data_IF_412966757509
#
_entry.id   IF_412966757509
#
_cell.length_a   1.000
_cell.length_b   1.000
_cell.length_c   1.000
_cell.angle_alpha   90.00
_cell.angle_beta   90.00
_cell.angle_gamma   90.00
#
_symmetry.space_group_name_H-M   'P 1'
#
loop_
_entity.id
_entity.type
_entity.pdbx_description
1 polymer ?
#
# COMPACT_ATOMS: atom_id res chain seq x y z
N UNK A 1 -28.04 18.64 20.42
CA UNK A 1 -27.16 18.07 20.54
C UNK A 1 -26.49 17.57 19.29
N UNK A 2 -25.63 18.29 18.60
CA UNK A 2 -25.54 18.18 16.93
C UNK A 2 -24.18 17.22 17.10
N UNK A 3 -24.71 15.80 16.21
CA UNK A 3 -23.47 15.03 15.96
C UNK A 3 -22.85 15.90 15.12
N UNK A 4 -21.59 15.46 15.32
CA UNK A 4 -20.06 16.11 15.08
C UNK A 4 -20.09 14.57 13.71
N UNK A 5 -20.73 15.17 12.93
CA UNK A 5 -20.39 14.19 11.72
C UNK A 5 -19.19 14.34 11.24
N UNK A 6 -18.25 13.17 11.66
CA UNK A 6 -16.86 12.84 11.03
C UNK A 6 -16.85 13.01 9.74
N UNK A 7 -16.20 14.28 9.30
CA UNK A 7 -15.64 14.58 8.25
C UNK A 7 -15.41 13.08 7.41
N UNK A 8 -16.07 13.06 6.19
CA UNK A 8 -16.05 11.85 5.22
C UNK A 8 -14.49 11.65 4.51
N UNK A 9 -13.56 11.02 4.98
CA UNK A 9 -12.15 10.61 4.35
C UNK A 9 -12.05 10.37 3.08
N UNK A 10 -11.54 11.74 2.51
CA UNK A 10 -11.56 11.56 0.67
C UNK A 10 -9.88 11.43 0.44
N UNK A 11 -9.68 10.31 -0.43
CA UNK A 11 -8.45 10.01 -0.68
C UNK A 11 -7.85 10.27 -2.52
N UNK A 12 -7.27 11.35 -2.92
CA UNK A 12 -6.83 11.26 -4.22
C UNK A 12 -5.03 10.53 -4.30
N UNK A 13 -5.72 9.80 -5.72
CA UNK A 13 -4.47 8.50 -6.38
C UNK A 13 -3.41 9.25 -7.34
N UNK A 14 -2.65 9.86 -7.16
CA UNK A 14 -2.25 10.20 -8.75
C UNK A 14 -1.14 9.43 -9.04
N UNK A 15 -0.49 8.91 -10.04
CA UNK A 15 0.32 7.75 -11.15
C UNK A 15 -0.48 6.33 -10.98
N UNK A 16 0.37 5.40 -11.49
CA UNK A 16 0.19 4.31 -11.42
C UNK A 16 -1.08 3.99 -12.29
N UNK A 17 -1.77 2.11 -11.79
CA UNK A 17 -2.60 1.78 -13.28
C UNK A 17 -4.07 2.32 -12.62
N UNK A 18 -4.39 3.22 -11.93
CA UNK A 18 -5.46 3.65 -11.08
C UNK A 18 -5.16 4.73 -10.30
N UNK A 19 -5.10 5.93 -11.22
CA UNK A 19 -5.35 7.40 -10.34
C UNK A 19 -6.66 7.45 -10.15
N UNK A 20 -7.69 8.07 -9.09
CA UNK A 20 -8.84 8.72 -8.93
C UNK A 20 -8.96 9.17 -7.56
N UNK A 21 -10.32 9.46 -7.39
CA UNK A 21 -10.34 9.52 -6.09
C UNK A 21 -11.17 8.39 -5.26
N UNK A 22 -10.83 8.32 -4.17
CA UNK A 22 -11.19 7.41 -3.10
C UNK A 22 -11.77 7.83 -1.63
N UNK A 23 -13.29 7.12 -1.40
CA UNK A 23 -13.13 7.21 -0.13
C UNK A 23 -13.17 6.35 1.19
N UNK A 24 -12.01 5.66 0.82
CA UNK A 24 -11.04 4.62 1.34
C UNK A 24 -9.58 4.55 1.48
N UNK A 25 -8.97 4.25 2.07
CA UNK A 25 -7.49 4.90 2.08
C UNK A 25 -7.12 3.52 0.57
N UNK A 26 -6.36 3.83 0.07
CA UNK A 26 -6.13 2.52 -0.80
C UNK A 26 -4.79 2.09 -0.87
N UNK A 27 -5.43 0.89 -0.87
CA UNK A 27 -3.70 -0.03 -0.48
C UNK A 27 -2.73 0.58 -1.16
N UNK A 28 -1.16 0.49 -0.50
CA UNK A 28 -0.20 1.36 -0.94
C UNK A 28 1.06 0.33 -0.72
N UNK A 29 1.47 -0.70 -1.76
CA UNK A 29 3.04 -1.50 -1.84
C UNK A 29 3.80 -0.96 -1.17
N UNK A 30 4.61 -0.97 0.19
CA UNK A 30 5.75 -0.55 0.52
C UNK A 30 6.61 -1.11 1.22
N UNK A 31 7.27 -1.32 -0.25
CA UNK A 31 8.92 -1.54 -0.17
C UNK A 31 9.99 -0.88 -0.87
N UNK A 32 11.54 -1.28 -0.61
CA UNK A 32 12.30 -0.13 -1.27
C UNK A 32 12.53 -0.45 -2.79
N UNK A 33 12.05 -1.07 -3.52
CA UNK A 33 12.10 -1.43 -4.32
C UNK A 33 10.26 -1.66 -5.65
N UNK A 34 9.63 -0.88 -4.56
CA UNK A 34 8.19 -0.55 -4.93
C UNK A 34 8.35 0.60 -5.66
N UNK A 35 7.55 0.68 -7.51
CA UNK A 35 7.17 1.64 -7.96
C UNK A 35 7.04 3.14 -7.59
N UNK A 36 7.59 4.45 -7.59
CA UNK A 36 7.22 5.59 -6.73
C UNK A 36 5.93 5.78 -7.16
N UNK A 37 5.56 5.47 -7.98
CA UNK A 37 3.77 5.83 -8.19
C UNK A 37 3.19 4.29 -8.12
N UNK A 38 1.40 4.37 -7.33
CA UNK A 38 0.92 5.79 -6.88
C UNK A 38 1.65 6.30 -5.88
N UNK A 39 1.29 7.49 -5.71
CA UNK A 39 1.12 8.83 -4.65
C UNK A 39 -0.31 8.93 -4.08
N UNK A 40 -0.49 8.85 -2.90
CA UNK A 40 -1.70 8.88 -2.25
C UNK A 40 -1.58 10.23 -1.31
N UNK A 41 -3.13 10.89 -1.62
CA UNK A 41 -2.71 12.11 -1.24
C UNK A 41 -4.41 12.10 -0.32
N UNK A 42 -4.36 11.98 1.12
CA UNK A 42 -5.34 12.23 1.86
C UNK A 42 -6.09 13.77 1.93
N UNK A 43 -6.98 13.95 1.70
CA UNK A 43 -7.94 15.12 1.49
C UNK A 43 -9.22 15.14 2.83
N UNK A 44 -9.22 16.62 2.92
CA UNK A 44 -10.06 17.32 3.69
C UNK A 44 -11.55 16.99 3.04
N UNK A 45 -11.53 17.10 2.14
CA UNK A 45 -13.18 17.21 1.05
C UNK A 45 -12.51 16.35 -0.40
N UNK A 46 -14.07 16.51 -0.95
CA UNK A 46 -13.93 16.05 -2.17
C UNK A 46 -13.39 16.72 -3.10
N UNK A 47 -13.63 18.13 -3.01
CA UNK A 47 -13.00 19.02 -3.93
C UNK A 47 -11.97 19.16 -4.06
N UNK A 48 -11.53 19.27 -2.80
CA UNK A 48 -9.39 19.39 -2.58
C UNK A 48 -9.15 18.36 -3.38
N UNK A 49 -9.67 17.19 -3.11
CA UNK A 49 -9.33 15.79 -3.65
C UNK A 49 -9.30 15.69 -5.35
N UNK A 50 -10.15 16.43 -6.01
CA UNK A 50 -10.26 16.50 -6.95
C UNK A 50 -8.99 17.55 -7.42
N UNK A 51 -8.63 18.85 -6.73
CA UNK A 51 -7.84 19.55 -7.18
C UNK A 51 -6.50 18.72 -7.00
N UNK A 52 -6.07 18.02 -6.09
CA UNK A 52 -4.97 16.97 -6.01
C UNK A 52 -4.72 16.09 -7.51
N UNK A 53 -6.46 15.54 -7.53
CA UNK A 53 -6.40 14.83 -8.74
C UNK A 53 -5.63 16.03 -10.36
N UNK A 54 -5.93 16.78 -10.53
CA UNK A 54 -5.21 17.72 -11.60
C UNK A 54 -3.81 17.89 -11.23
N UNK A 55 -2.83 17.18 -10.54
CA UNK A 55 -1.94 16.92 -10.62
C UNK A 55 -1.03 15.77 -11.71
N UNK A 56 -2.29 15.00 -11.50
CA UNK A 56 -2.13 14.02 -12.63
C UNK A 56 -1.83 13.77 -14.13
N UNK A 57 -2.57 15.19 -14.24
CA UNK A 57 -2.51 15.93 -15.98
C UNK A 57 -0.93 16.28 -15.63
N UNK A 58 -0.14 17.05 -14.96
CA UNK A 58 0.82 17.68 -14.94
C UNK A 58 2.23 16.48 -14.98
N UNK A 59 1.79 15.38 -14.20
CA UNK A 59 2.55 14.25 -14.15
C UNK A 59 2.81 13.74 -15.45
N UNK A 60 1.24 13.33 -16.13
CA UNK A 60 1.74 12.62 -17.31
C UNK A 60 2.28 13.24 -18.18
N UNK A 61 2.06 14.67 -18.67
CA UNK A 61 3.05 15.36 -19.11
C UNK A 61 4.62 15.18 -18.54
N UNK A 62 4.99 15.28 -18.06
CA UNK A 62 6.38 15.44 -17.40
C UNK A 62 7.02 14.08 -17.56
N UNK A 63 6.03 12.73 -17.29
CA UNK A 63 6.76 11.49 -17.65
C UNK A 63 7.07 11.51 -19.41
N UNK A 64 6.63 12.14 -20.27
CA UNK A 64 6.70 12.12 -21.40
C UNK A 64 7.67 12.36 -21.73
N UNK A 65 8.31 13.99 -20.85
CA UNK A 65 9.59 13.89 -20.71
C UNK A 65 10.73 13.85 -20.56
N UNK A 66 10.91 12.47 -19.99
CA UNK A 66 11.66 11.63 -18.65
C UNK A 66 11.53 10.87 -18.64
N UNK A 67 12.57 9.92 -18.79
CA UNK A 67 12.59 8.07 -18.46
C UNK A 67 12.05 7.66 -17.43
N UNK A 68 11.13 6.86 -17.10
CA UNK A 68 10.27 6.53 -16.00
C UNK A 68 11.60 5.87 -14.76
N UNK A 69 12.45 5.76 -15.57
CA UNK A 69 13.77 5.25 -14.76
C UNK A 69 14.17 6.06 -13.62
N UNK A 70 14.49 7.29 -14.44
CA UNK A 70 15.40 8.15 -13.50
C UNK A 70 14.73 9.29 -12.15
N UNK A 71 14.44 8.59 -11.78
CA UNK A 71 13.61 9.22 -9.67
C UNK A 71 14.47 10.31 -9.72
N UNK A 72 15.83 10.70 -9.89
CA UNK A 72 16.66 12.15 -9.56
C UNK A 72 15.94 13.12 -10.83
N UNK A 73 15.52 12.70 -12.28
CA UNK A 73 15.14 14.06 -13.35
C UNK A 73 14.08 14.40 -13.04
N UNK A 74 13.02 13.35 -12.74
CA UNK A 74 11.79 13.70 -12.61
C UNK A 74 11.85 14.18 -11.08
N UNK A 75 12.22 14.12 -10.16
CA UNK A 75 12.70 14.81 -8.62
C UNK A 75 13.25 16.33 -9.12
N UNK A 76 14.18 16.34 -9.59
CA UNK A 76 14.69 18.18 -10.35
C UNK A 76 13.38 18.65 -10.77
N UNK A 77 12.03 18.11 -11.95
CA UNK A 77 11.69 18.43 -12.25
C UNK A 77 10.57 19.16 -11.51
N UNK A 78 10.18 17.83 -10.80
CA UNK A 78 8.59 18.43 -10.27
C UNK A 78 9.52 19.66 -8.99
N UNK A 79 10.30 19.26 -8.48
CA UNK A 79 10.73 20.64 -7.87
C UNK A 79 10.58 21.93 -8.09
N UNK A 80 11.42 22.09 -9.36
CA UNK A 80 11.39 23.64 -10.01
C UNK A 80 9.62 23.63 -10.98
N UNK A 81 8.65 22.42 -10.95
CA UNK A 81 7.52 23.23 -11.63
C UNK A 81 6.57 24.02 -11.14
N UNK A 82 5.94 25.01 -11.86
CA UNK A 82 5.38 26.30 -11.35
C UNK A 82 3.51 25.44 -11.23
N UNK A 83 3.81 25.03 -12.26
CA UNK A 83 2.43 24.03 -12.46
C UNK A 83 1.86 23.00 -11.08
N UNK A 84 2.83 22.61 -10.61
CA UNK A 84 2.74 22.03 -9.19
C UNK A 84 2.53 22.66 -8.04
N UNK A 85 2.88 24.28 -8.33
CA UNK A 85 2.40 25.28 -7.69
C UNK A 85 1.11 25.93 -7.56
N UNK A 86 0.73 25.75 -8.71
CA UNK A 86 -0.22 26.19 -9.22
C UNK A 86 -1.66 25.36 -8.50
N UNK A 87 -1.81 24.45 -8.53
CA UNK A 87 -2.73 23.45 -8.46
C UNK A 87 -2.87 23.48 -6.49
N UNK A 88 -1.89 23.91 -5.85
CA UNK A 88 -2.16 23.85 -4.90
C UNK A 88 -2.40 24.59 -3.97
N UNK A 89 -1.61 26.40 -4.37
CA UNK A 89 -1.37 27.92 -4.11
C UNK A 89 -2.39 28.43 -3.47
N UNK A 90 -3.68 27.68 -4.04
CA UNK A 90 -4.94 28.50 -4.07
C UNK A 90 -4.84 27.52 -2.71
N UNK A 91 -4.95 26.37 -2.24
CA UNK A 91 -5.86 25.51 -1.40
C UNK A 91 -5.41 25.63 0.65
N UNK A 92 -4.11 26.29 0.93
CA UNK A 92 -3.74 26.71 1.49
C UNK A 92 -2.70 25.54 2.24
N UNK A 93 -1.95 25.42 3.38
CA UNK A 93 -0.88 24.42 3.78
C UNK A 93 -2.08 22.78 3.63
N UNK A 94 -1.48 21.97 2.94
CA UNK A 94 -1.79 20.58 2.85
C UNK A 94 -1.65 19.59 4.24
N UNK A 95 -2.55 19.37 4.76
CA UNK A 95 -2.57 18.68 6.47
C UNK A 95 -2.54 19.90 7.80
N UNK A 96 -3.28 19.70 8.94
CA UNK A 96 -2.95 20.05 9.90
C UNK A 96 -1.64 18.64 10.45
N UNK A 97 -0.59 19.11 11.61
CA UNK A 97 -0.23 18.12 11.88
C UNK A 97 -0.76 17.07 12.77
N UNK A 98 -1.91 17.63 13.36
CA UNK A 98 -2.84 16.67 13.82
C UNK A 98 -3.26 15.54 13.30
N UNK A 99 -3.29 15.85 11.98
CA UNK A 99 -3.69 14.28 11.35
C UNK A 99 -2.55 13.26 10.87
N UNK A 100 -1.68 13.77 11.46
CA UNK A 100 -0.62 12.27 11.14
C UNK A 100 0.18 12.12 11.79
N UNK A 101 0.40 12.24 13.59
CA UNK A 101 0.02 11.97 14.51
C UNK A 101 -1.30 10.84 15.07
N UNK A 102 -1.86 11.59 14.82
CA UNK A 102 -3.10 10.09 14.71
C UNK A 102 -2.71 8.59 13.66
N UNK A 103 -2.36 8.64 12.50
CA UNK A 103 -1.97 7.67 11.68
C UNK A 103 -0.86 7.32 12.23
N UNK A 104 -0.02 7.88 12.52
CA UNK A 104 1.25 7.25 12.67
C UNK A 104 1.63 6.90 14.08
N UNK A 105 0.85 7.01 15.20
CA UNK A 105 1.00 6.83 16.24
C UNK A 105 1.16 5.22 17.08
N UNK A 106 0.68 4.31 16.73
CA UNK A 106 0.88 3.08 16.66
C UNK A 106 1.06 2.29 15.45
N UNK A 107 1.80 2.82 14.24
CA UNK A 107 2.71 2.32 13.45
C UNK A 107 4.14 2.54 13.45
N UNK A 108 4.78 1.95 14.61
CA UNK A 108 6.47 1.86 15.37
C UNK A 108 6.75 1.87 13.62
N UNK A 109 6.97 1.22 12.49
CA UNK A 109 7.40 1.89 11.38
C UNK A 109 7.57 2.57 10.55
N UNK A 110 6.60 3.88 11.08
CA UNK A 110 5.93 4.93 10.22
C UNK A 110 7.19 6.06 10.35
N UNK A 111 7.40 6.25 9.09
CA UNK A 111 8.32 7.48 9.19
C UNK A 111 7.63 8.65 8.33
N UNK A 112 7.88 9.77 9.27
CA UNK A 112 7.08 11.18 8.78
C UNK A 112 8.01 12.07 8.39
N UNK A 113 7.70 12.92 7.60
CA UNK A 113 8.91 14.11 7.49
C UNK A 113 7.38 15.32 6.80
N UNK A 114 7.84 16.52 7.45
CA UNK A 114 7.34 17.70 7.32
C UNK A 114 7.97 18.81 6.11
N UNK A 115 7.27 18.90 5.49
CA UNK A 115 7.99 19.98 4.65
C UNK A 115 6.94 21.46 4.44
N UNK A 116 7.51 22.79 3.94
CA UNK A 116 7.31 23.45 3.86
C UNK A 116 6.01 23.72 2.45
N UNK A 117 6.58 23.39 1.82
CA UNK A 117 5.91 23.09 -0.05
C UNK A 117 5.34 21.38 -0.57
N UNK A 118 4.57 21.61 -0.95
CA UNK A 118 4.04 20.38 -1.77
C UNK A 118 4.96 19.59 -2.28
N UNK A 119 5.61 20.47 -3.20
CA UNK A 119 6.80 19.99 -3.91
C UNK A 119 7.63 19.64 -3.41
N UNK A 120 8.02 19.84 -2.33
CA UNK A 120 9.23 18.94 -1.44
C UNK A 120 9.03 17.96 -1.05
N UNK A 121 7.46 17.34 -0.40
CA UNK A 121 6.81 16.77 -0.51
C UNK A 121 6.52 15.29 -1.57
N UNK A 122 6.23 16.13 -2.39
CA UNK A 122 6.32 14.92 -3.70
C UNK A 122 7.53 14.69 -3.89
N UNK A 123 8.92 15.57 -3.85
CA UNK A 123 9.95 15.08 -4.18
C UNK A 123 10.76 13.81 -3.45
N UNK A 124 9.81 14.28 -1.85
CA UNK A 124 11.05 13.37 -0.79
C UNK A 124 10.01 11.74 -1.26
N UNK A 125 8.66 11.83 -1.72
CA UNK A 125 7.96 10.49 -2.24
C UNK A 125 8.81 9.82 -2.93
N UNK A 126 8.91 10.85 -4.22
CA UNK A 126 9.57 10.02 -5.54
C UNK A 126 11.01 9.29 -5.20
N UNK A 127 11.66 10.23 -4.02
CA UNK A 127 12.89 10.00 -3.80
C UNK A 127 13.08 8.69 -2.73
N UNK A 128 11.38 8.03 -2.01
CA UNK A 128 11.58 6.96 -1.29
C UNK A 128 12.02 7.52 -0.09
N UNK A 129 11.74 9.12 0.38
CA UNK A 129 12.41 9.20 1.69
C UNK A 129 13.94 9.27 1.83
N UNK A 130 14.80 9.14 0.88
CA UNK A 130 16.76 9.78 1.02
C UNK A 130 16.11 11.22 1.22
N UNK A 131 16.38 11.41 2.18
CA UNK A 131 16.91 12.96 2.80
C UNK A 131 18.54 13.35 2.20
N UNK A 132 19.04 12.39 2.02
CA UNK A 132 20.51 12.36 1.73
C UNK A 132 20.45 12.81 0.19
N UNK A 133 20.11 12.11 -0.31
CA UNK A 133 19.91 12.68 -2.12
C UNK A 133 18.71 13.36 -2.26
N UNK A 134 18.09 14.28 -1.71
CA UNK A 134 17.22 15.46 -1.50
C UNK A 134 18.41 16.33 -1.70
N UNK A 135 19.33 16.78 -0.23
CA UNK A 135 20.13 17.28 -0.04
C UNK A 135 21.35 17.47 -0.84
N UNK A 136 21.76 15.89 -1.75
CA UNK A 136 22.93 16.36 -2.81
C UNK A 136 22.14 17.11 -3.82
N UNK A 137 20.99 16.73 -4.31
CA UNK A 137 20.54 17.49 -5.28
C UNK A 137 19.97 18.74 -5.55
N UNK A 138 20.56 19.70 -3.82
CA UNK A 138 20.10 21.46 -3.39
C UNK A 138 18.28 20.90 -3.82
N UNK A 139 17.48 20.28 -3.63
CA UNK A 139 16.03 20.17 -3.88
C UNK A 139 15.15 20.10 -2.16
N UNK A 140 16.32 20.08 -1.33
CA UNK A 140 16.26 20.75 0.49
C UNK A 140 16.09 21.82 0.66
N UNK A 141 15.12 22.88 0.66
CA UNK A 141 15.41 24.34 1.19
C UNK A 141 14.97 23.43 2.58
N UNK A 142 15.87 24.34 3.40
CA UNK A 142 15.95 24.23 4.94
C UNK A 142 14.73 24.45 5.48
N UNK A 143 14.44 23.71 6.08
CA UNK A 143 13.27 23.17 6.68
C UNK A 143 13.54 22.06 8.30
N UNK A 144 13.09 23.15 9.35
CA UNK A 144 13.33 22.51 10.58
C UNK A 144 13.37 21.35 10.73
N UNK A 145 14.34 20.93 12.10
CA UNK A 145 14.43 19.87 13.04
C UNK A 145 13.31 18.92 12.78
N UNK A 146 13.55 17.29 12.14
CA UNK A 146 12.90 16.37 12.23
C UNK A 146 12.72 16.07 13.66
N UNK A 147 11.20 15.99 13.46
CA UNK A 147 10.68 15.79 14.84
C UNK A 147 11.24 14.05 14.75
N UNK A 148 12.03 13.65 15.06
CA UNK A 148 12.20 12.14 16.05
C UNK A 148 10.93 12.17 16.61
N UNK A 149 10.07 11.52 17.13
CA UNK A 149 9.04 11.38 17.68
C UNK A 149 9.78 11.05 19.15
N UNK A 150 10.06 12.39 19.79
CA UNK A 150 10.24 12.12 21.13
C UNK A 150 9.56 11.20 21.81
N UNK A 151 9.83 9.45 21.85
CA UNK A 151 9.28 8.89 22.47
C UNK A 151 9.41 9.09 23.88
N UNK A 152 8.65 10.35 24.21
CA UNK A 152 8.11 10.51 25.94
C UNK A 152 8.16 9.34 26.41
N UNK A 153 8.86 8.32 26.85
CA UNK A 153 8.51 7.07 27.90
C UNK A 153 8.38 7.89 28.90
N UNK A 154 6.97 7.61 29.14
CA UNK A 154 6.21 7.98 30.61
C UNK A 154 7.00 7.84 31.58
N UNK A 155 7.58 9.02 32.47
CA UNK A 155 7.96 8.46 33.86
C UNK A 155 6.82 8.27 34.57
N UNK A 156 6.48 6.80 34.42
CA UNK A 156 5.25 6.18 35.25
C UNK A 156 4.54 6.89 36.85
N UNK A 157 4.34 7.66 36.64
CA UNK A 157 3.53 7.92 38.05
C UNK A 157 1.75 6.67 38.51
N UNK A 158 2.00 5.96 38.51
CA UNK A 158 0.76 4.84 38.45
C UNK A 158 -0.64 5.16 39.01
N UNK A 159 -1.67 5.09 37.93
CA UNK A 159 -2.64 4.88 37.65
C UNK A 159 -3.10 3.24 37.30
N UNK A 160 -3.78 2.20 38.35
CA UNK A 160 -3.82 1.14 37.53
C UNK A 160 -5.20 1.56 36.48
N UNK A 161 -4.63 1.74 35.42
CA UNK A 161 -5.72 1.44 34.63
C UNK A 161 -6.21 0.20 33.76
N UNK A 162 -7.50 0.10 34.18
CA UNK A 162 -7.73 -1.74 34.18
C UNK A 162 -7.28 -1.43 32.68
N UNK A 163 -6.64 -2.87 32.36
CA UNK A 163 -5.50 -3.47 31.57
C UNK A 163 -6.81 -4.12 30.28
N UNK A 164 -7.29 -3.47 29.68
CA UNK A 164 -8.07 -4.02 28.42
C UNK A 164 -7.09 -4.10 27.90
N UNK A 165 -7.28 -5.72 27.77
CA UNK A 165 -5.98 -6.84 26.61
C UNK A 165 -6.29 -6.27 25.55
N UNK A 166 -5.03 -5.26 24.74
CA UNK A 166 -4.96 -4.86 24.03
C UNK A 166 -4.98 -6.24 23.05
N UNK A 167 -5.40 -6.60 21.87
CA UNK A 167 -5.77 -7.87 20.93
C UNK A 167 -4.79 -6.71 19.76
N UNK A 168 -3.99 -7.58 19.21
CA UNK A 168 -2.88 -6.91 18.24
C UNK A 168 -3.79 -7.13 17.36
N UNK A 169 -4.76 -6.32 16.12
CA UNK A 169 -4.99 -6.04 15.00
C UNK A 169 -4.53 -7.59 13.91
N UNK A 170 -4.89 -8.45 14.28
CA UNK A 170 -4.50 -9.45 13.21
C UNK A 170 -4.83 -8.78 11.46
N UNK A 171 -3.79 -9.14 10.43
CA UNK A 171 -3.53 -8.76 9.13
C UNK A 171 -3.85 -9.76 8.56
N UNK A 172 -4.91 -10.08 7.33
CA UNK A 172 -4.87 -10.93 6.59
C UNK A 172 -4.77 -9.84 5.29
N UNK A 173 -3.95 -11.18 4.20
CA UNK A 173 -4.07 -10.52 2.64
C UNK A 173 -5.65 -11.15 1.97
N UNK A 174 -5.79 -10.21 1.00
CA UNK A 174 -6.78 -10.72 -0.17
C UNK A 174 -5.63 -11.25 -1.48
N UNK A 175 -5.69 -12.61 -2.10
CA UNK A 175 -4.66 -12.66 -3.62
C UNK A 175 -5.91 -13.03 -4.10
N UNK A 176 -5.62 -12.23 -5.29
CA UNK A 176 -5.71 -13.08 -6.85
C UNK A 176 -4.63 -13.82 -7.17
N UNK A 177 -4.84 -14.88 -8.54
CA UNK A 177 -3.62 -15.83 -9.21
C UNK A 177 -2.58 -14.15 -9.03
N UNK A 178 -2.87 -13.16 -10.05
CA UNK A 178 -1.83 -12.24 -9.74
C UNK A 178 -1.35 -11.33 -8.66
N UNK A 179 -1.03 -11.94 -7.43
CA UNK A 179 -0.74 -11.48 -6.12
C UNK A 179 -1.82 -10.55 -5.20
N UNK A 180 -1.13 -9.91 -4.27
CA UNK A 180 -2.29 -10.07 -3.40
C UNK A 180 -2.75 -8.11 -3.80
N UNK A 181 -4.39 -8.13 -3.94
CA UNK A 181 -5.40 -7.63 -4.40
C UNK A 181 -5.80 -5.81 -2.97
N UNK A 182 -5.63 -7.10 -1.65
CA UNK A 182 -6.42 -6.09 -0.55
C UNK A 182 -5.58 -7.14 0.74
N UNK A 183 -5.85 -6.29 1.85
CA UNK A 183 -5.53 -6.63 3.32
C UNK A 183 -7.03 -6.22 3.97
N UNK A 184 -7.16 -7.00 4.97
CA UNK A 184 -8.64 -6.92 5.88
C UNK A 184 -7.92 -7.01 7.20
N UNK A 185 -8.01 -6.04 8.36
CA UNK A 185 -7.49 -5.73 9.54
C UNK A 185 -8.81 -6.22 10.55
N UNK A 186 -8.51 -7.05 11.40
CA UNK A 186 -9.41 -7.39 12.17
C UNK A 186 -9.68 -8.66 13.29
N UNK A 187 -10.58 -8.92 14.09
CA UNK A 187 -10.32 -10.31 14.63
C UNK A 187 -10.46 -11.22 13.41
N UNK A 188 -9.41 -11.94 13.36
CA UNK A 188 -9.62 -13.37 12.20
C UNK A 188 -10.46 -14.22 12.55
N UNK A 189 -11.76 -14.29 11.59
CA UNK A 189 -12.26 -15.75 11.73
C UNK A 189 -11.78 -16.53 10.95
N UNK A 190 -11.37 -17.49 11.59
CA UNK A 190 -10.89 -18.74 10.60
C UNK A 190 -11.83 -18.89 9.70
N UNK A 191 -11.20 -19.42 8.32
CA UNK A 191 -11.91 -19.38 6.96
C UNK A 191 -13.04 -20.40 7.03
N UNK A 192 -14.25 -20.50 6.93
CA UNK A 192 -14.72 -21.58 7.25
C UNK A 192 -14.69 -22.74 6.08
N UNK A 193 -14.23 -24.04 5.98
CA UNK A 193 -13.30 -25.27 5.70
C UNK A 193 -14.14 -25.95 4.58
N UNK A 194 -14.63 -25.06 3.65
CA UNK A 194 -15.43 -26.22 2.46
C UNK A 194 -14.80 -27.09 2.42
N UNK A 195 -15.54 -28.39 1.11
CA UNK A 195 -14.76 -29.41 1.02
C UNK A 195 -13.60 -29.37 0.43
N UNK A 196 -12.44 -30.10 0.53
CA UNK A 196 -11.28 -30.21 0.20
C UNK A 196 -11.04 -30.55 -0.78
N UNK A 197 -10.79 -29.78 -1.74
CA UNK A 197 -11.03 -30.02 -3.29
C UNK A 197 -9.51 -30.34 -3.80
N UNK A 198 -8.35 -29.30 -3.38
CA UNK A 198 -7.66 -29.64 -3.77
C UNK A 198 -6.44 -30.59 -3.13
N UNK A 199 -6.56 -31.25 -2.30
CA UNK A 199 -6.26 -31.72 -1.26
C UNK A 199 -6.31 -30.70 0.37
N UNK A 200 -5.75 -31.52 1.27
CA UNK A 200 -5.81 -31.02 2.45
C UNK A 200 -5.08 -29.58 2.76
N UNK A 201 -3.97 -29.73 2.35
CA UNK A 201 -2.74 -29.17 2.48
C UNK A 201 -2.61 -27.52 1.38
N UNK A 202 -2.90 -28.31 0.07
CA UNK A 202 -2.87 -27.03 -0.59
C UNK A 202 -4.07 -26.04 -0.35
N UNK A 203 -5.67 -26.57 0.03
CA UNK A 203 -6.71 -26.24 0.46
C UNK A 203 -5.92 -25.04 1.69
N UNK A 204 -5.51 -25.28 2.87
CA UNK A 204 -5.01 -24.39 4.17
C UNK A 204 -3.93 -23.21 3.27
N UNK A 205 -3.02 -23.89 2.62
CA UNK A 205 -2.20 -23.07 1.99
C UNK A 205 -2.97 -21.74 1.64
N UNK A 206 -4.13 -22.32 0.38
CA UNK A 206 -4.40 -21.13 -0.51
C UNK A 206 -5.32 -20.53 0.82
N UNK A 207 -5.95 -20.61 1.34
CA UNK A 207 -7.19 -19.96 2.04
C UNK A 207 -5.67 -19.03 3.27
N UNK A 208 -5.25 -19.57 4.16
CA UNK A 208 -4.06 -18.78 5.19
C UNK A 208 -3.21 -17.76 4.13
N UNK A 209 -3.28 -17.80 3.04
CA UNK A 209 -2.58 -16.59 2.46
C UNK A 209 -3.66 -15.86 1.60
N UNK A 210 -4.97 -15.96 1.87
CA UNK A 210 -6.38 -15.49 1.50
C UNK A 210 -6.49 -15.46 -0.08
N UNK A 211 -6.06 -16.10 -0.51
CA UNK A 211 -6.24 -16.88 -2.15
C UNK A 211 -8.02 -16.45 -2.43
N UNK A 212 -8.80 -15.67 -3.23
CA UNK A 212 -9.92 -15.91 -3.72
C UNK A 212 -10.31 -16.41 -3.90
N UNK A 213 -11.61 -17.42 -3.32
CA UNK A 213 -12.26 -18.40 -4.54
C UNK A 213 -12.77 -17.97 -5.56
N UNK A 214 -12.67 -17.36 -6.51
CA UNK A 214 -12.11 -17.26 -8.17
C UNK A 214 -10.79 -18.07 -8.74
N UNK A 215 -10.01 -17.65 -7.49
CA UNK A 215 -8.67 -17.84 -7.63
C UNK A 215 -8.48 -19.42 -7.61
N UNK A 216 -9.18 -19.98 -5.97
CA UNK A 216 -9.24 -21.51 -5.94
C UNK A 216 -9.68 -22.05 -7.13
N UNK A 217 -11.07 -21.89 -7.52
CA UNK A 217 -11.58 -22.28 -8.62
C UNK A 217 -10.87 -22.60 -9.73
N UNK A 218 -10.53 -21.35 -9.94
CA UNK A 218 -9.56 -21.19 -11.48
C UNK A 218 -8.43 -22.54 -11.40
N UNK A 219 -7.55 -22.20 -10.27
CA UNK A 219 -6.61 -23.31 -10.13
C UNK A 219 -7.13 -24.69 -10.13
N UNK A 220 -8.02 -25.04 -9.67
CA UNK A 220 -9.05 -26.59 -9.49
C UNK A 220 -9.35 -26.92 -11.19
N UNK A 221 -9.95 -25.75 -11.87
CA UNK A 221 -9.78 -25.72 -13.10
C UNK A 221 -8.43 -26.39 -13.96
N UNK A 222 -7.56 -25.58 -14.05
CA UNK A 222 -6.19 -25.82 -14.10
C UNK A 222 -5.97 -27.16 -14.09
N UNK A 223 -5.84 -27.59 -13.27
CA UNK A 223 -5.27 -28.96 -12.46
C UNK A 223 -5.76 -29.78 -13.12
N UNK A 224 -7.20 -29.85 -13.72
CA UNK A 224 -7.66 -30.74 -13.83
C UNK A 224 -8.26 -31.23 -15.67
N UNK A 225 -7.28 -30.09 -15.67
CA UNK A 225 -7.03 -30.19 -17.42
C UNK A 225 -5.52 -30.30 -17.82
N UNK A 226 -4.37 -30.33 -16.71
CA UNK A 226 -2.82 -30.69 -16.65
C UNK A 226 -2.47 -31.69 -16.35
N UNK A 227 -2.14 -32.55 -17.63
CA UNK A 227 -1.87 -34.07 -16.87
C UNK A 227 -0.20 -34.24 -16.51
N UNK A 228 0.44 -32.56 -16.37
CA UNK A 228 2.18 -32.50 -15.94
C UNK A 228 2.37 -31.24 -15.32
N UNK A 229 3.22 -31.71 -14.25
CA UNK A 229 3.09 -30.43 -13.72
C UNK A 229 3.85 -28.94 -14.91
N UNK A 230 4.88 -29.17 -15.96
CA UNK A 230 4.86 -27.97 -16.57
C UNK A 230 3.50 -27.40 -17.09
N UNK A 231 2.91 -28.21 -17.40
CA UNK A 231 1.32 -27.63 -17.94
C UNK A 231 0.80 -26.69 -17.25
N UNK A 232 0.41 -27.28 -15.98
CA UNK A 232 0.32 -26.77 -15.06
C UNK A 232 0.71 -25.56 -14.63
N UNK A 233 2.46 -25.23 -14.13
CA UNK A 233 3.10 -24.50 -14.30
C UNK A 233 3.27 -23.29 -15.42
N UNK A 234 2.65 -23.77 -16.70
CA UNK A 234 3.00 -22.82 -17.76
C UNK A 234 0.96 -21.75 -17.50
N UNK A 235 0.06 -22.76 -17.46
CA UNK A 235 -0.71 -21.98 -17.83
C UNK A 235 -1.11 -21.25 -16.25
N UNK A 236 -0.76 -21.36 -15.23
CA UNK A 236 -1.21 -20.91 -13.76
C UNK A 236 0.03 -19.58 -13.86
N UNK A 237 0.86 -19.66 -14.65
CA UNK A 237 1.49 -18.72 -14.64
C UNK A 237 1.46 -17.34 -15.59
N UNK A 238 0.81 -17.92 -17.38
CA UNK A 238 -0.33 -17.11 -17.84
C UNK A 238 -1.32 -16.40 -16.66
N UNK A 239 -1.73 -16.67 -16.01
CA UNK A 239 -2.97 -16.25 -15.05
C UNK A 239 -2.26 -15.72 -13.95
N UNK A 240 -0.78 -15.30 -14.12
CA UNK A 240 -0.19 -14.28 -12.77
C UNK A 240 0.29 -14.69 -11.88
N UNK A 241 0.26 -16.10 -11.23
CA UNK A 241 1.06 -16.55 -10.67
C UNK A 241 2.72 -17.28 -10.73
N UNK A 242 3.30 -16.98 -9.73
CA UNK A 242 4.69 -17.04 -9.78
C UNK A 242 4.82 -18.64 -9.77
N UNK A 243 5.93 -18.97 -11.11
CA UNK A 243 6.53 -20.21 -11.71
C UNK A 243 6.71 -21.15 -10.39
N UNK A 244 7.64 -20.45 -9.46
CA UNK A 244 7.39 -21.11 -8.09
C UNK A 244 7.00 -21.61 -7.07
N UNK A 245 5.90 -20.53 -7.17
CA UNK A 245 4.65 -21.32 -6.20
C UNK A 245 3.97 -21.75 -7.23
N UNK A 246 3.79 -22.18 -7.78
CA UNK A 246 2.50 -22.65 -8.44
C UNK A 246 3.48 -24.34 -8.79
N UNK A 247 4.79 -24.27 -9.24
CA UNK A 247 5.16 -25.73 -8.80
C UNK A 247 5.13 -25.89 -7.23
N UNK A 248 5.74 -25.67 -6.60
CA UNK A 248 5.19 -26.14 -5.20
C UNK A 248 3.63 -26.07 -4.94
N UNK A 249 2.63 -25.56 -5.33
CA UNK A 249 1.53 -25.70 -5.26
C UNK A 249 1.19 -27.13 -5.76
N UNK A 250 1.81 -27.72 -6.92
CA UNK A 250 1.21 -28.91 -7.35
C UNK A 250 1.85 -30.05 -6.45
N UNK A 251 3.38 -29.60 -6.19
CA UNK A 251 3.98 -30.75 -5.32
C UNK A 251 2.89 -30.85 -3.49
N UNK A 252 2.05 -29.97 -3.45
CA UNK A 252 1.53 -29.96 -2.34
C UNK A 252 0.54 -30.69 -2.75
N UNK A 253 -0.49 -30.55 -3.88
CA UNK A 253 -1.35 -31.24 -3.91
C UNK A 253 -1.42 -33.01 -4.31
N UNK A 254 0.17 -33.20 -5.04
CA UNK A 254 -0.02 -34.66 -5.27
C UNK A 254 0.97 -35.75 -3.84
N UNK A 255 1.38 -34.63 -2.74
CA UNK A 255 2.39 -34.97 -1.77
C UNK A 255 1.18 -35.62 -0.94
N UNK A 256 0.01 -35.26 -0.70
CA UNK A 256 -1.36 -35.27 0.12
C UNK A 256 -1.62 -37.17 0.10
N UNK A 257 -1.07 -37.31 -1.43
CA UNK A 257 -2.09 -38.93 -1.87
C UNK A 257 -1.13 -39.65 -1.49
N UNK A 258 0.23 -39.44 -0.82
CA UNK A 258 1.16 -40.93 -0.26
C UNK A 258 1.55 -40.85 1.10
N UNK A 259 1.43 -40.01 1.70
CA UNK A 259 1.27 -39.63 3.30
C UNK A 259 -0.11 -40.22 3.81
N UNK A 260 -0.52 -41.64 4.10
CA UNK A 260 -1.49 -42.05 4.94
C UNK A 260 -1.14 -42.30 5.94
N UNK A 261 -1.79 -40.97 7.20
CA UNK A 261 -1.18 -40.57 8.42
C UNK A 261 -2.51 -41.16 9.36
#
# INVERSE_FOLDING_TARGET
MSSSQAAEKVYAVIGGRGPGVFDRPPFMVNYRAAPVFPIVIKCTSATEAHAALGLQRVLVELRHDIAETDPEAFAKVLAGSPRIQHVFGASGPFYAVDDVTVQVHDNMYAKYHRFESVNEALVYMVLKGDIARMKQLGLYARVSTSMTPIVHRPLSTAKKASETKRTRPIFSYIRSLSGITDTIYGTSSAPEYGSHILGKHADYYLLSHGYTDDSIETIRHILSNSPKVDIFVDLLSAHGMAATETRWLWDLIHHDDNCGF
#
